data_IF_636303076002
#
_entry.id   IF_636303076002
#
_cell.length_a   1.000
_cell.length_b   1.000
_cell.length_c   1.000
_cell.angle_alpha   90.00
_cell.angle_beta   90.00
_cell.angle_gamma   90.00
#
_symmetry.space_group_name_H-M   'P 1'
#
loop_
_entity.id
_entity.type
_entity.pdbx_description
1 polymer ?
#
# COMPACT_ATOMS: atom_id res chain seq x y z
N UNK A 1 48.45 -16.98 7.10
CA UNK A 1 47.50 -17.99 6.57
C UNK A 1 46.22 -17.07 6.47
N UNK A 2 46.07 -16.49 4.46
CA UNK A 2 45.24 -15.49 4.35
C UNK A 2 44.30 -16.63 3.67
N UNK A 3 42.66 -16.50 4.33
CA UNK A 3 41.20 -17.04 3.26
C UNK A 3 41.42 -16.45 1.92
N UNK A 4 40.94 -17.39 1.25
CA UNK A 4 40.64 -17.06 -0.06
C UNK A 4 39.41 -15.93 -0.25
N UNK A 5 39.44 -14.87 -0.58
CA UNK A 5 38.22 -13.99 -0.94
C UNK A 5 37.12 -14.70 -2.55
N UNK A 6 35.96 -15.14 -1.86
CA UNK A 6 35.22 -15.58 -2.77
C UNK A 6 34.94 -14.69 -3.66
N UNK A 7 34.67 -15.43 -4.96
CA UNK A 7 34.73 -14.62 -6.45
C UNK A 7 33.13 -14.51 -6.17
N UNK A 8 32.97 -13.01 -6.16
CA UNK A 8 31.62 -12.62 -6.46
C UNK A 8 31.24 -13.55 -8.06
N UNK A 9 30.17 -14.30 -7.85
CA UNK A 9 29.61 -15.19 -8.83
C UNK A 9 28.45 -13.64 -9.43
N UNK A 10 28.99 -13.39 -10.57
CA UNK A 10 28.87 -12.59 -11.15
C UNK A 10 26.85 -13.28 -12.20
N UNK A 11 25.83 -13.65 -10.66
CA UNK A 11 24.66 -13.89 -11.32
C UNK A 11 24.07 -13.11 -12.16
N UNK A 12 24.30 -12.89 -13.72
CA UNK A 12 23.39 -12.37 -14.81
C UNK A 12 21.48 -12.27 -14.11
N UNK A 13 21.37 -11.08 -13.73
CA UNK A 13 20.16 -10.39 -13.43
C UNK A 13 19.34 -11.69 -13.98
N UNK A 14 18.40 -12.72 -13.72
CA UNK A 14 17.21 -13.53 -14.82
C UNK A 14 16.46 -12.29 -15.25
N UNK A 15 16.18 -11.37 -14.26
CA UNK A 15 15.46 -10.42 -14.71
C UNK A 15 15.29 -9.78 -15.61
N UNK A 16 14.23 -10.10 -17.05
CA UNK A 16 14.23 -8.95 -17.57
C UNK A 16 13.81 -7.69 -17.37
N UNK A 17 14.17 -6.28 -17.35
CA UNK A 17 13.63 -4.89 -16.64
C UNK A 17 12.38 -4.57 -17.62
N UNK A 18 12.41 -4.97 -18.64
CA UNK A 18 11.30 -4.62 -19.60
C UNK A 18 9.63 -5.12 -19.17
N UNK A 19 9.87 -6.61 -18.60
CA UNK A 19 8.64 -7.09 -18.24
C UNK A 19 8.11 -6.06 -16.90
N UNK A 20 9.09 -6.06 -16.03
CA UNK A 20 8.44 -5.47 -14.85
C UNK A 20 8.13 -4.06 -15.22
N UNK A 21 8.75 -2.86 -16.06
CA UNK A 21 8.47 -2.09 -16.65
C UNK A 21 6.94 -1.63 -17.03
N UNK A 22 6.63 -3.02 -17.52
CA UNK A 22 5.43 -2.93 -18.30
C UNK A 22 4.19 -3.71 -17.70
N UNK A 23 4.81 -3.90 -16.11
CA UNK A 23 3.66 -4.10 -15.05
C UNK A 23 3.36 -2.62 -14.48
N UNK A 24 4.54 -2.07 -14.35
CA UNK A 24 3.70 -0.94 -14.00
C UNK A 24 3.72 0.54 -14.56
N UNK A 25 3.86 0.36 -15.87
CA UNK A 25 2.73 0.58 -16.95
C UNK A 25 1.05 0.52 -16.78
N UNK A 26 0.95 -0.76 -16.40
CA UNK A 26 -0.18 -1.17 -16.17
C UNK A 26 -0.61 -0.67 -14.70
N UNK A 27 0.03 -0.87 -14.41
CA UNK A 27 -0.79 -0.29 -12.26
C UNK A 27 -1.06 1.34 -12.66
N UNK A 28 -0.01 2.00 -13.28
CA UNK A 28 -0.01 2.94 -13.80
C UNK A 28 -1.29 3.96 -14.50
N UNK A 29 -1.80 3.23 -15.90
CA UNK A 29 -3.10 3.41 -16.39
C UNK A 29 -4.27 2.95 -15.56
N UNK A 30 -4.33 2.32 -14.28
CA UNK A 30 -4.97 2.12 -13.40
C UNK A 30 -5.15 2.99 -12.32
N UNK A 31 -3.99 4.14 -12.18
CA UNK A 31 -4.29 5.11 -11.64
C UNK A 31 -5.17 6.14 -11.66
N UNK A 32 -6.02 6.65 -11.46
CA UNK A 32 -7.31 7.82 -10.95
C UNK A 32 -6.15 9.02 -11.12
N UNK A 33 -6.47 10.01 -11.42
CA UNK A 33 -5.62 11.53 -11.15
C UNK A 33 -5.88 11.85 -10.12
N UNK A 34 -6.75 11.09 -9.20
CA UNK A 34 -6.25 11.62 -7.39
C UNK A 34 -5.19 11.06 -6.97
N UNK A 35 -5.12 9.74 -7.78
CA UNK A 35 -4.09 9.29 -7.13
C UNK A 35 -4.91 7.21 -6.90
N UNK A 36 -5.92 7.26 -6.49
CA UNK A 36 -6.49 5.92 -6.67
C UNK A 36 -6.24 5.01 -7.68
N UNK A 37 -5.34 3.71 -7.19
CA UNK A 37 -5.12 2.84 -7.94
C UNK A 37 -6.37 1.39 -8.38
N UNK A 38 -6.80 1.12 -9.48
CA UNK A 38 -8.08 0.55 -9.54
C UNK A 38 -7.13 -1.02 -9.37
N UNK A 39 -7.99 -1.77 -9.71
CA UNK A 39 -8.08 -3.40 -10.15
C UNK A 39 -7.58 -3.49 -11.42
N UNK A 40 -8.39 -2.52 -12.59
CA UNK A 40 -8.57 -1.99 -13.42
C UNK A 40 -9.05 -0.98 -14.20
N UNK A 41 -8.84 -0.64 -15.16
CA UNK A 41 -9.29 0.99 -15.72
C UNK A 41 -10.68 1.27 -15.14
N UNK A 42 -11.42 1.82 -14.40
CA UNK A 42 -12.64 2.26 -14.62
C UNK A 42 -13.21 1.30 -13.79
N UNK A 43 -12.52 0.33 -13.30
CA UNK A 43 -13.23 -0.44 -12.08
C UNK A 43 -13.30 -0.41 -10.75
N UNK A 44 -13.08 -1.09 -9.66
CA UNK A 44 -13.69 -1.06 -8.61
C UNK A 44 -11.77 -1.04 -7.90
N UNK A 45 -11.88 -0.21 -6.54
CA UNK A 45 -10.32 -0.27 -6.01
C UNK A 45 -10.74 -0.43 -4.20
N UNK A 46 -9.70 -1.17 -3.86
CA UNK A 46 -9.52 -2.06 -2.47
C UNK A 46 -8.72 -1.28 -1.59
N UNK A 47 -8.52 -1.14 -0.46
CA UNK A 47 -7.24 -0.17 0.06
C UNK A 47 -6.20 -1.06 0.21
N UNK A 48 -6.19 -2.72 -0.12
CA UNK A 48 -5.36 -3.66 0.29
C UNK A 48 -4.24 -4.04 -1.52
N UNK A 49 -4.98 -3.66 -2.54
CA UNK A 49 -4.24 -3.99 -3.84
C UNK A 49 -3.98 -2.63 -4.22
N UNK A 50 -4.34 -1.67 -3.69
CA UNK A 50 -4.22 -0.62 -4.20
C UNK A 50 -2.50 0.01 -3.25
N UNK A 51 -2.11 -0.49 -2.06
CA UNK A 51 -1.34 0.01 -1.53
C UNK A 51 -0.52 -1.32 -2.05
N UNK A 52 -0.18 -2.35 -2.17
CA UNK A 52 0.39 -3.46 -3.22
C UNK A 52 0.93 -3.02 -4.36
N UNK A 53 0.09 -2.42 -5.07
CA UNK A 53 0.32 -1.74 -6.53
C UNK A 53 0.82 -0.40 -6.49
N UNK A 54 1.07 0.27 -5.35
CA UNK A 54 1.40 1.59 -4.78
C UNK A 54 3.17 1.02 -4.55
N UNK A 55 3.50 0.11 -3.67
CA UNK A 55 4.86 -0.83 -3.52
C UNK A 55 5.24 -1.49 -4.87
N UNK A 56 4.28 -2.05 -5.61
CA UNK A 56 5.19 -2.67 -6.79
C UNK A 56 5.68 -1.22 -7.61
N UNK A 57 5.02 -0.11 -7.57
CA UNK A 57 5.82 0.99 -8.84
C UNK A 57 6.54 1.57 -7.77
N UNK A 58 6.54 1.61 -6.48
CA UNK A 58 8.15 2.14 -5.72
C UNK A 58 9.15 1.27 -6.15
N UNK A 59 9.32 -0.27 -6.44
CA UNK A 59 10.46 -0.53 -6.78
C UNK A 59 10.88 -0.37 -8.03
N UNK A 60 10.27 0.48 -8.56
CA UNK A 60 10.50 0.27 -10.02
C UNK A 60 10.93 1.92 -10.29
N UNK A 61 10.50 2.88 -8.81
CA UNK A 61 11.27 3.94 -9.16
C UNK A 61 10.59 5.38 -9.39
N UNK A 62 8.64 4.97 -9.22
CA UNK A 62 7.84 5.53 -9.69
C UNK A 62 7.71 6.33 -8.38
N UNK A 63 8.29 7.04 -7.66
CA UNK A 63 8.27 7.79 -6.80
C UNK A 63 6.77 8.97 -6.62
N UNK A 64 6.78 9.75 -7.64
CA UNK A 64 5.69 10.41 -7.71
C UNK A 64 4.37 10.34 -7.76
N UNK A 65 4.20 9.31 -8.41
CA UNK A 65 3.05 8.43 -8.41
C UNK A 65 2.56 8.03 -7.56
N UNK A 66 3.58 6.68 -6.62
CA UNK A 66 3.07 5.74 -5.56
C UNK A 66 2.90 6.81 -4.53
N UNK A 67 3.70 8.24 -4.72
CA UNK A 67 2.90 9.35 -3.19
C UNK A 67 2.09 9.80 -3.08
N UNK A 68 1.39 9.65 -4.85
CA UNK A 68 -0.20 9.92 -4.90
C UNK A 68 -1.06 8.77 -4.40
N UNK A 69 -0.86 7.81 -4.69
CA UNK A 69 -1.35 6.72 -4.41
C UNK A 69 -1.94 7.05 -2.92
N UNK A 70 -0.46 6.88 -1.95
CA UNK A 70 -0.31 7.31 -0.51
C UNK A 70 -1.33 8.44 -0.06
N UNK A 71 -1.42 9.62 -0.80
CA UNK A 71 -1.92 10.58 -0.74
C UNK A 71 -3.76 10.70 -0.71
N UNK A 72 -4.14 9.64 -1.95
CA UNK A 72 -5.44 9.03 -1.90
C UNK A 72 -5.82 8.36 -0.51
N UNK A 73 -4.59 7.83 0.09
CA UNK A 73 -5.58 6.99 1.29
C UNK A 73 -5.74 7.80 2.07
N UNK A 74 -4.75 9.03 2.59
CA UNK A 74 -4.85 10.01 2.99
C UNK A 74 -6.06 10.88 3.11
N UNK A 75 -6.57 11.04 2.05
CA UNK A 75 -7.90 11.98 1.54
C UNK A 75 -9.55 10.94 1.78
N UNK A 76 -8.65 9.86 1.65
CA UNK A 76 -10.20 8.77 2.32
C UNK A 76 -10.49 8.42 3.23
N UNK A 77 -9.48 8.62 4.26
CA UNK A 77 -9.30 7.88 5.55
C UNK A 77 -10.75 8.38 6.16
N UNK A 78 -11.54 7.41 6.57
CA UNK A 78 -13.01 7.99 7.66
C UNK A 78 -12.20 8.53 9.43
N UNK A 79 -13.06 9.15 9.50
CA UNK A 79 -12.88 9.41 11.09
C UNK A 79 -12.54 8.45 12.26
N UNK A 80 -12.41 7.37 12.14
CA UNK A 80 -12.26 6.24 12.84
C UNK A 80 -10.85 5.48 12.45
N UNK A 81 -10.51 6.07 11.51
CA UNK A 81 -9.25 5.79 11.37
C UNK A 81 -8.72 4.26 10.21
N UNK A 82 -10.18 4.25 9.49
CA UNK A 82 -10.53 3.07 8.71
C UNK A 82 -10.88 3.70 7.43
N UNK A 83 -10.67 2.40 6.46
CA UNK A 83 -10.94 2.54 4.61
C UNK A 83 -12.42 1.55 5.17
N UNK A 84 -13.04 2.06 4.03
CA UNK A 84 -14.13 0.99 3.02
C UNK A 84 -13.38 0.07 2.46
N UNK A 85 -14.00 -1.03 2.86
CA UNK A 85 -13.61 -2.13 1.58
C UNK A 85 -13.42 -2.61 -0.12
N UNK A 86 -14.41 -1.29 -0.35
CA UNK A 86 -14.11 -1.04 -1.88
C UNK A 86 -14.78 0.22 -2.04
N UNK A 87 -14.40 0.89 -3.11
CA UNK A 87 -14.57 2.01 -3.57
C UNK A 87 -15.14 2.23 -5.08
N UNK A 88 -15.39 2.78 -5.82
CA UNK A 88 -16.29 3.10 -6.92
C UNK A 88 -16.70 1.80 -7.29
N UNK A 89 -17.73 1.13 -7.10
CA UNK A 89 -18.96 0.00 -7.20
C UNK A 89 -20.02 0.62 -7.01
N UNK A 90 -20.82 0.10 -7.93
CA UNK A 90 -22.56 0.42 -7.72
C UNK A 90 -22.88 -0.03 -6.48
N UNK A 91 -22.78 -0.98 -5.85
CA UNK A 91 -23.03 -1.53 -4.54
C UNK A 91 -21.98 -0.70 -3.40
N UNK A 92 -22.75 0.04 -2.59
CA UNK A 92 -21.77 0.64 -1.35
C UNK A 92 -22.19 -0.55 -0.66
N UNK A 93 -20.59 -0.65 -0.73
CA UNK A 93 -20.23 -1.23 0.65
C UNK A 93 -19.42 -0.74 1.61
N UNK A 94 -20.09 -0.99 2.76
CA UNK A 94 -19.58 -0.35 4.04
C UNK A 94 -18.82 -1.15 5.04
N UNK A 95 -18.51 -1.87 4.99
CA UNK A 95 -17.49 -3.03 5.41
C UNK A 95 -16.20 -2.26 5.94
N UNK A 96 -15.73 -2.17 6.97
CA UNK A 96 -14.42 -1.69 6.94
C UNK A 96 -13.59 -2.97 7.63
N UNK A 97 -12.38 -3.32 6.96
CA UNK A 97 -11.12 -4.61 7.21
C UNK A 97 -10.16 -3.64 8.03
N UNK A 98 -10.29 -4.18 9.52
CA UNK A 98 -9.03 -4.04 9.64
C UNK A 98 -7.55 -4.50 9.45
N UNK A 99 -7.97 -5.36 8.58
CA UNK A 99 -6.46 -5.90 8.19
C UNK A 99 -6.16 -5.18 7.05
N UNK A 100 -7.20 -4.28 5.75
CA UNK A 100 -6.78 -3.42 4.63
C UNK A 100 -6.65 -2.08 5.74
N UNK A 101 -6.97 -1.64 6.91
CA UNK A 101 -6.66 -0.56 7.56
C UNK A 101 -5.32 -0.45 8.23
N UNK A 102 -4.73 -1.83 9.04
CA UNK A 102 -3.59 -2.00 9.12
C UNK A 102 -2.10 -1.88 7.87
N UNK A 103 -3.31 -2.42 6.73
CA UNK A 103 -1.83 -2.63 5.96
C UNK A 103 -1.35 -1.11 5.37
N UNK A 104 -1.58 -0.20 5.54
CA UNK A 104 -0.66 1.22 5.00
C UNK A 104 0.23 1.14 5.74
N UNK A 105 0.80 0.67 6.95
CA UNK A 105 2.13 0.69 8.22
C UNK A 105 2.98 -0.10 6.82
N UNK A 106 2.34 -1.34 6.31
CA UNK A 106 3.71 -2.05 5.36
C UNK A 106 3.98 -1.05 4.56
N UNK A 107 3.13 -0.51 3.66
CA UNK A 107 3.19 0.28 2.18
C UNK A 107 3.97 1.56 2.57
N UNK A 108 3.79 2.05 3.63
CA UNK A 108 4.52 3.38 4.23
C UNK A 108 5.95 3.20 4.54
N UNK A 109 6.14 1.96 5.39
CA UNK A 109 7.56 1.07 5.69
C UNK A 109 8.10 0.90 4.06
N UNK A 110 7.51 -0.02 3.10
CA UNK A 110 8.30 -0.19 2.09
C UNK A 110 8.23 0.77 1.12
N UNK A 111 7.91 2.25 1.17
CA UNK A 111 8.15 3.47 0.34
C UNK A 111 8.88 4.27 1.03
N UNK A 112 9.46 4.00 2.27
CA UNK A 112 10.62 4.23 3.05
C UNK A 112 11.99 3.51 2.56
N UNK A 113 12.04 2.55 2.63
CA UNK A 113 13.03 1.58 2.29
C UNK A 113 13.75 2.37 1.08
N UNK A 114 12.83 2.12 -0.15
CA UNK A 114 13.08 2.47 -1.31
C UNK A 114 13.44 4.04 -1.50
N UNK A 115 12.86 5.40 -0.81
CA UNK A 115 13.24 6.62 -1.10
C UNK A 115 13.82 7.16 -0.19
N UNK A 116 13.75 6.52 0.98
CA UNK A 116 14.66 7.22 2.76
C UNK A 116 13.27 9.00 2.66
N UNK A 117 12.44 8.70 2.44
CA UNK A 117 12.18 10.26 2.36
C UNK A 117 11.08 10.48 3.97
N UNK A 118 12.13 10.58 5.07
CA UNK A 118 11.53 10.95 5.86
C UNK A 118 10.59 11.84 6.77
N UNK A 119 10.50 12.66 5.48
CA UNK A 119 9.72 14.33 5.77
C UNK A 119 8.57 13.50 5.13
N UNK A 120 8.33 12.91 4.32
CA UNK A 120 6.59 11.79 3.77
C UNK A 120 5.98 10.98 4.62
N UNK A 121 7.03 10.09 5.61
CA UNK A 121 6.79 9.38 6.05
C UNK A 121 6.23 10.56 7.83
N UNK A 122 6.92 11.00 7.76
CA UNK A 122 6.38 12.31 9.35
C UNK A 122 5.17 12.45 8.84
N UNK A 123 4.78 13.14 7.70
CA UNK A 123 3.38 13.88 7.50
C UNK A 123 2.33 12.74 7.41
N UNK A 124 2.16 11.25 6.93
CA UNK A 124 1.21 10.27 6.91
C UNK A 124 1.54 9.88 8.69
N UNK A 125 2.62 10.36 9.64
CA UNK A 125 2.12 9.67 10.48
C UNK A 125 0.70 9.45 11.23
N UNK A 126 0.10 10.66 11.69
CA UNK A 126 -1.20 10.49 11.97
C UNK A 126 -2.04 9.82 11.68
N UNK A 127 -1.93 9.43 10.40
CA UNK A 127 -2.96 8.89 9.35
C UNK A 127 -3.19 6.91 9.97
N UNK A 128 -1.67 7.12 9.92
CA UNK A 128 -1.14 5.77 10.75
C UNK A 128 -1.32 5.45 11.42
N UNK A 129 -0.98 6.07 12.91
CA UNK A 129 -1.13 5.86 14.11
C UNK A 129 -3.10 5.96 14.22
N UNK A 130 -3.97 6.74 13.67
CA UNK A 130 -5.34 6.07 13.34
C UNK A 130 -6.04 4.88 12.60
N UNK A 131 -5.33 4.98 11.48
CA UNK A 131 -5.45 3.19 11.11
C UNK A 131 -5.06 1.94 12.15
N UNK A 132 -3.97 2.29 13.16
CA UNK A 132 -3.61 1.57 13.59
C UNK A 132 -4.08 0.90 14.95
N UNK A 133 -4.84 2.05 15.64
CA UNK A 133 -5.79 2.21 16.84
C UNK A 133 -7.02 2.02 16.25
N UNK A 134 -7.76 2.04 14.86
CA UNK A 134 -8.79 1.29 14.27
C UNK A 134 -8.86 -0.20 14.28
N UNK A 135 -7.48 -0.52 13.70
CA UNK A 135 -6.71 -2.21 13.74
C UNK A 135 -7.02 -2.77 15.30
N UNK A 136 -6.71 -2.31 16.33
CA UNK A 136 -6.19 -2.81 17.74
C UNK A 136 -8.01 -2.37 18.38
N UNK A 137 -8.96 -1.55 18.14
CA UNK A 137 -10.45 -1.38 19.18
C UNK A 137 -11.03 -2.86 18.03
N UNK A 138 -10.50 -3.79 17.40
CA UNK A 138 -10.98 -5.07 16.92
C UNK A 138 -10.31 -6.20 17.84
N UNK A 139 -9.93 -5.78 18.40
CA UNK A 139 -8.85 -6.66 19.69
C UNK A 139 -9.99 -7.42 20.36
N UNK A 140 -10.26 -8.97 20.34
CA UNK A 140 -11.15 -9.34 21.72
C UNK A 140 -10.10 -9.62 22.78
N UNK A 141 -11.38 -9.90 23.94
CA UNK A 141 -10.22 -10.23 24.94
C UNK A 141 -9.52 -11.31 25.20
N UNK A 142 -9.19 -12.23 24.12
CA UNK A 142 -8.24 -12.98 23.75
C UNK A 142 -6.71 -12.76 22.80
N UNK A 143 -6.95 -11.48 22.14
CA UNK A 143 -5.74 -10.88 21.66
C UNK A 143 -5.80 -11.01 20.83
N UNK A 144 -6.24 -11.78 19.91
CA UNK A 144 -7.19 -11.88 18.16
C UNK A 144 -7.80 -10.64 17.81
N UNK A 145 -7.59 -9.96 16.57
CA UNK A 145 -8.05 -9.25 15.72
C UNK A 145 -9.01 -9.87 15.10
N UNK A 146 -10.72 -9.19 15.00
CA UNK A 146 -11.65 -9.27 14.32
C UNK A 146 -11.11 -8.64 12.66
N UNK A 147 -11.07 -9.89 11.35
CA UNK A 147 -10.66 -9.24 10.47
C UNK A 147 -11.32 -7.87 9.88
N UNK A 148 -12.86 -7.36 10.01
CA UNK A 148 -13.64 -6.87 9.97
C UNK A 148 -14.77 -6.40 10.70
N UNK A 149 -15.19 -4.86 10.58
CA UNK A 149 -16.14 -4.78 11.15
C UNK A 149 -17.37 -4.07 10.67
N UNK A 150 -18.78 -4.54 10.90
CA UNK A 150 -19.99 -3.71 10.33
C UNK A 150 -20.04 -2.27 11.19
N UNK A 151 -20.64 -1.77 9.98
CA UNK A 151 -21.63 -0.03 10.63
C UNK A 151 -22.80 -0.73 11.35
N UNK A 152 -22.50 -0.44 12.74
CA UNK A 152 -23.48 -0.80 13.53
C UNK A 152 -24.79 0.31 13.23
#
# INVERSE_FOLDING_TARGET
MSLPISKKNNAKSIYNKNIYLNFAKYILNCQDSDGGIRWEPSSKLDPWDHIESAMGIDVLGFESESKKAYEWLESNQETDGSWYSLYHCPETNFLKETNFSSYIAVGMWHHYLNFKDKKFLRRFWPSLDLAIKFTLSGQTKYGDISWAKDQE
#
